data_IF_236434122480
#
_entry.id   IF_236434122480
#
_cell.length_a   1.000
_cell.length_b   1.000
_cell.length_c   1.000
_cell.angle_alpha   90.00
_cell.angle_beta   90.00
_cell.angle_gamma   90.00
#
_symmetry.space_group_name_H-M   'P 1'
#
loop_
_entity.id
_entity.type
_entity.pdbx_description
1 polymer ?
#
# COMPACT_ATOMS: atom_id res chain seq x y z
N UNK A 1 35.40 0.25 -16.83
CA UNK A 1 33.86 -0.21 -18.08
C UNK A 1 33.65 -1.33 -17.00
N UNK A 2 32.70 -1.96 -16.08
CA UNK A 2 32.30 -2.87 -15.64
C UNK A 2 30.46 -2.65 -15.52
N UNK A 3 30.13 -3.31 -16.81
CA UNK A 3 28.69 -3.85 -17.08
C UNK A 3 28.56 -3.77 -15.18
N UNK A 4 27.28 -3.83 -14.71
CA UNK A 4 26.49 -4.69 -13.59
C UNK A 4 25.53 -5.21 -14.27
N UNK A 5 25.40 -6.64 -14.02
CA UNK A 5 24.51 -7.77 -14.19
C UNK A 5 23.08 -6.93 -13.59
N UNK A 6 22.30 -6.92 -14.24
CA UNK A 6 20.75 -5.95 -13.91
C UNK A 6 20.14 -8.12 -13.84
N UNK A 7 20.03 -7.77 -12.33
CA UNK A 7 19.31 -8.97 -11.41
C UNK A 7 17.88 -8.77 -12.33
N UNK A 8 17.56 -9.14 -12.87
CA UNK A 8 15.55 -9.51 -13.66
C UNK A 8 14.77 -9.67 -12.40
N UNK A 9 14.70 -9.30 -11.50
CA UNK A 9 13.37 -9.82 -10.64
C UNK A 9 12.16 -10.03 -11.14
N UNK A 10 12.24 -10.89 -11.75
CA UNK A 10 10.53 -11.59 -12.12
C UNK A 10 9.17 -11.41 -11.66
N UNK A 11 9.14 -10.04 -11.62
CA UNK A 11 7.63 -9.44 -10.78
C UNK A 11 6.53 -10.50 -11.21
N UNK A 12 6.28 -11.90 -10.39
CA UNK A 12 5.26 -12.38 -10.77
C UNK A 12 4.13 -11.63 -11.27
N UNK A 13 3.20 -11.89 -12.23
CA UNK A 13 1.81 -10.93 -12.12
C UNK A 13 1.27 -11.27 -11.50
N UNK A 14 1.13 -11.07 -10.28
CA UNK A 14 -0.09 -11.29 -9.17
C UNK A 14 -1.58 -11.08 -10.27
N UNK A 15 -2.20 -12.08 -10.73
CA UNK A 15 -3.27 -11.66 -11.33
C UNK A 15 -4.66 -11.68 -10.10
N UNK A 16 -5.04 -10.68 -10.55
CA UNK A 16 -6.41 -10.25 -9.00
C UNK A 16 -7.24 -11.53 -9.36
N UNK A 17 -7.63 -11.89 -7.79
CA UNK A 17 -8.83 -13.40 -7.70
C UNK A 17 -10.11 -12.61 -6.97
N UNK A 18 -11.55 -12.99 -7.32
CA UNK A 18 -12.11 -12.22 -6.69
C UNK A 18 -12.24 -13.17 -4.83
N UNK A 19 -13.00 -13.04 -3.89
CA UNK A 19 -12.62 -13.30 -2.30
C UNK A 19 -13.53 -14.70 -2.52
N UNK A 20 -13.32 -15.43 -1.91
CA UNK A 20 -14.39 -16.15 -1.24
C UNK A 20 -15.51 -15.75 -0.75
N UNK A 21 -16.85 -16.44 -0.60
CA UNK A 21 -17.74 -15.99 -0.02
C UNK A 21 -17.46 -15.97 1.52
N UNK A 22 -17.95 -14.72 1.98
CA UNK A 22 -17.55 -14.51 3.49
C UNK A 22 -16.58 -13.54 3.75
N UNK A 23 -15.38 -13.53 2.74
CA UNK A 23 -14.29 -12.59 2.72
C UNK A 23 -14.47 -11.10 2.49
N UNK A 24 -13.27 -10.13 2.88
CA UNK A 24 -13.70 -8.98 2.49
C UNK A 24 -12.04 -8.63 1.64
N UNK A 25 -12.42 -7.76 0.32
CA UNK A 25 -11.80 -7.72 -0.26
C UNK A 25 -10.87 -5.99 0.32
N UNK A 26 -9.68 -5.44 0.55
CA UNK A 26 -9.24 -4.39 0.70
C UNK A 26 -8.21 -3.47 -0.58
N UNK A 27 -9.00 -2.60 -0.87
CA UNK A 27 -8.27 -1.65 -2.09
C UNK A 27 -7.67 -0.72 -1.47
N UNK A 28 -6.02 -0.45 -1.12
CA UNK A 28 -5.32 0.48 -0.64
C UNK A 28 -4.58 1.29 -1.12
N UNK A 29 -4.51 2.81 -1.36
CA UNK A 29 -4.13 3.53 -2.41
C UNK A 29 -3.47 4.54 -1.45
N UNK A 30 -2.07 5.34 -1.51
CA UNK A 30 -1.26 6.45 -0.96
C UNK A 30 -0.99 7.09 -1.90
N UNK A 31 -0.81 8.64 -1.58
CA UNK A 31 -0.93 9.93 -2.23
C UNK A 31 0.32 10.88 -1.78
N UNK A 32 1.47 11.08 -2.60
CA UNK A 32 2.74 11.46 -1.68
C UNK A 32 2.68 13.16 -2.36
N UNK A 33 2.55 14.29 -1.34
CA UNK A 33 2.13 15.51 -1.60
C UNK A 33 3.34 16.74 -1.63
N UNK A 34 4.29 16.39 -2.61
CA UNK A 34 5.67 17.29 -1.89
C UNK A 34 5.44 18.79 -1.63
N UNK A 35 5.13 19.34 -2.23
CA UNK A 35 4.97 20.78 -2.09
C UNK A 35 4.15 20.84 -0.75
N UNK A 36 2.74 20.05 -0.43
CA UNK A 36 2.85 20.05 1.05
C UNK A 36 3.48 19.80 2.14
N UNK A 37 4.66 18.84 1.98
CA UNK A 37 5.34 17.84 2.66
C UNK A 37 3.99 16.95 4.11
N UNK A 38 3.08 16.62 2.88
CA UNK A 38 1.92 15.03 3.11
C UNK A 38 1.97 14.34 2.58
N UNK A 39 1.07 12.85 2.95
CA UNK A 39 0.63 11.92 2.75
C UNK A 39 -0.55 11.26 2.97
N UNK A 40 -1.03 11.36 1.58
CA UNK A 40 -2.54 10.77 2.03
C UNK A 40 -2.75 9.24 1.88
N UNK A 41 -3.22 8.30 2.30
CA UNK A 41 -3.58 6.55 2.35
C UNK A 41 -5.18 6.79 2.66
N UNK A 42 -5.72 6.32 1.68
CA UNK A 42 -7.18 5.93 1.69
C UNK A 42 -6.97 4.13 1.55
N UNK A 43 -8.42 3.77 1.86
CA UNK A 43 -8.94 2.55 1.92
C UNK A 43 -10.11 1.96 1.65
N UNK A 44 -10.46 1.44 1.01
CA UNK A 44 -11.98 0.89 1.28
C UNK A 44 -12.32 -1.04 1.13
N UNK A 45 -12.61 -1.09 2.10
CA UNK A 45 -13.64 -2.58 2.11
C UNK A 45 -14.95 -3.09 0.84
N UNK A 46 -14.11 -3.96 0.33
CA UNK A 46 -15.60 -4.34 -0.35
C UNK A 46 -15.97 -5.80 -0.46
N UNK A 47 -16.87 -6.62 0.20
CA UNK A 47 -17.60 -8.07 -0.07
C UNK A 47 -17.07 -8.85 -1.08
N UNK A 48 -16.94 -10.10 -1.36
CA UNK A 48 -16.97 -11.02 -2.03
C UNK A 48 -17.95 -10.68 -3.47
N UNK A 49 -18.81 -9.81 -3.09
CA UNK A 49 -19.54 -9.69 -4.58
C UNK A 49 -19.32 -8.37 -5.31
N UNK A 50 -18.08 -7.61 -4.83
CA UNK A 50 -17.22 -6.02 -5.40
C UNK A 50 -18.82 -4.93 -4.59
N UNK A 51 -19.57 -5.73 -3.48
CA UNK A 51 -20.21 -4.55 -3.16
C UNK A 51 -19.21 -3.34 -1.70
N UNK A 52 -19.53 -2.61 -2.02
CA UNK A 52 -18.96 -1.34 -0.65
C UNK A 52 -19.37 -1.27 0.48
N UNK A 53 -18.40 -1.85 1.43
CA UNK A 53 -18.99 -2.19 2.78
C UNK A 53 -18.39 -0.69 3.38
N UNK A 54 -16.83 -0.29 3.51
CA UNK A 54 -16.73 1.04 4.46
C UNK A 54 -15.36 1.20 3.62
N UNK A 55 -14.95 2.63 3.88
CA UNK A 55 -13.70 3.30 3.62
C UNK A 55 -13.15 4.45 4.79
N UNK A 56 -11.65 4.24 4.91
CA UNK A 56 -11.76 5.54 5.13
C UNK A 56 -10.34 6.54 4.35
N UNK A 57 -10.22 7.97 4.97
CA UNK A 57 -9.42 8.36 4.26
C UNK A 57 -8.41 9.25 5.18
N UNK A 58 -6.97 8.64 5.43
CA UNK A 58 -5.98 9.88 7.07
C UNK A 58 -4.82 10.63 6.08
N UNK A 59 -5.04 11.82 6.42
CA UNK A 59 -3.97 12.90 6.37
C UNK A 59 -2.62 12.76 6.88
N UNK A 60 -1.18 12.46 6.75
CA UNK A 60 -0.27 12.48 7.56
C UNK A 60 1.07 13.68 7.41
N UNK A 61 1.64 14.25 8.17
CA UNK A 61 2.19 15.12 7.64
C UNK A 61 3.43 14.89 7.50
N UNK A 62 4.38 14.92 6.59
CA UNK A 62 5.53 14.40 6.34
C UNK A 62 6.76 13.74 7.43
N UNK A 63 6.90 14.71 8.42
CA UNK A 63 7.72 14.47 9.86
C UNK A 63 7.24 13.09 10.35
N UNK A 64 5.97 13.08 10.36
CA UNK A 64 5.03 11.56 11.19
C UNK A 64 5.71 10.20 10.42
N UNK A 65 5.82 10.81 9.16
CA UNK A 65 6.05 9.44 8.24
C UNK A 65 7.58 9.03 8.60
N UNK A 66 8.83 9.95 9.19
CA UNK A 66 9.96 9.50 9.49
C UNK A 66 10.11 9.11 10.65
N UNK A 67 8.95 8.93 11.82
CA UNK A 67 8.88 8.64 12.74
C UNK A 67 8.44 7.19 12.49
N UNK A 68 7.33 6.51 11.37
CA UNK A 68 6.53 5.50 11.48
C UNK A 68 7.94 4.52 10.51
N UNK A 69 8.88 4.79 9.33
CA UNK A 69 9.94 4.57 9.08
C UNK A 69 11.02 3.81 9.75
N UNK A 70 10.77 4.31 11.03
CA UNK A 70 11.87 3.91 11.97
C UNK A 70 11.09 2.99 13.49
N UNK A 71 10.19 2.24 12.92
CA UNK A 71 9.49 1.62 13.83
C UNK A 71 9.24 0.16 13.20
N UNK A 72 10.15 -0.23 11.78
CA UNK A 72 9.86 -1.23 11.10
C UNK A 72 11.23 -1.98 11.14
N UNK A 73 11.69 -1.99 12.29
CA UNK A 73 13.16 -2.78 12.50
C UNK A 73 13.19 -2.82 14.29
N UNK A 74 12.54 -4.19 14.55
CA UNK A 74 13.51 -4.91 15.78
C UNK A 74 12.20 -6.20 15.80
N UNK A 75 12.16 -6.65 14.87
CA UNK A 75 11.79 -7.96 15.58
C UNK A 75 12.59 -9.30 14.63
N UNK A 76 14.02 -9.47 15.54
CA UNK A 76 14.55 -10.70 15.47
C UNK A 76 15.47 -10.74 16.74
#
# INVERSE_FOLDING_TARGET
MKQGGQTEQQQQQLRWQKPSTGWLKCNVDAGFHKNLNKTSTGWCLRDHLGRFVLAETTWMDGWKLFHYRRRVHSLT
#
